data_IF_244485852059
#
_entry.id   IF_244485852059
#
_cell.length_a   1.000
_cell.length_b   1.000
_cell.length_c   1.000
_cell.angle_alpha   90.00
_cell.angle_beta   90.00
_cell.angle_gamma   90.00
#
_symmetry.space_group_name_H-M   'P 1'
#
loop_
_entity.id
_entity.type
_entity.pdbx_description
1 polymer ?
#
# COMPACT_ATOMS: atom_id res chain seq x y z
N UNK A 1 -14.58 37.19 37.42
CA UNK A 1 -14.25 35.55 37.42
C UNK A 1 -14.09 35.99 35.67
N UNK A 2 -12.62 34.91 35.25
CA UNK A 2 -11.97 35.06 33.91
C UNK A 2 -12.50 34.41 33.66
N UNK A 3 -13.81 33.97 32.37
CA UNK A 3 -13.53 32.89 31.75
C UNK A 3 -12.27 32.09 30.82
N UNK A 4 -11.58 31.29 31.65
CA UNK A 4 -10.51 31.12 30.54
C UNK A 4 -11.38 30.36 29.76
N UNK A 5 -11.23 31.00 28.29
CA UNK A 5 -11.53 30.46 26.92
C UNK A 5 -10.82 29.52 26.50
N UNK A 6 -11.04 27.79 26.66
CA UNK A 6 -10.05 27.08 26.26
C UNK A 6 -10.26 27.15 24.49
N UNK A 7 -8.59 27.23 24.03
CA UNK A 7 -8.27 27.56 22.49
C UNK A 7 -9.26 26.32 21.91
N UNK A 8 -9.85 26.84 21.26
CA UNK A 8 -10.69 26.08 20.46
C UNK A 8 -9.81 25.16 19.37
N UNK A 9 -9.07 24.32 19.61
CA UNK A 9 -8.33 23.99 17.85
C UNK A 9 -9.30 23.25 16.96
N UNK A 10 -8.92 23.68 15.54
CA UNK A 10 -9.87 23.01 14.58
C UNK A 10 -9.89 21.74 13.99
N UNK A 11 -10.65 20.73 13.60
CA UNK A 11 -10.70 19.12 13.95
C UNK A 11 -9.46 19.06 12.99
N UNK A 12 -8.82 17.50 13.19
CA UNK A 12 -8.10 17.21 12.44
C UNK A 12 -8.16 17.17 11.14
N UNK A 13 -7.38 17.11 10.30
CA UNK A 13 -7.16 17.23 8.99
C UNK A 13 -6.26 16.15 8.54
N UNK A 14 -6.47 14.87 8.81
CA UNK A 14 -5.26 13.78 7.94
C UNK A 14 -4.91 14.05 6.58
N UNK A 15 -6.01 14.56 5.54
CA UNK A 15 -6.48 14.86 4.11
C UNK A 15 -5.18 15.65 3.64
N UNK A 16 -5.33 17.08 4.75
CA UNK A 16 -4.35 18.15 4.16
C UNK A 16 -3.60 18.82 5.91
N UNK A 17 -2.66 18.32 6.23
CA UNK A 17 -1.70 18.24 7.17
C UNK A 17 -1.51 20.08 7.34
N UNK A 18 -1.02 20.51 5.77
CA UNK A 18 -0.44 21.62 5.96
C UNK A 18 -1.92 22.94 5.68
N UNK A 19 -2.44 22.51 5.59
CA UNK A 19 -3.74 23.41 5.78
C UNK A 19 -4.15 23.63 7.70
N UNK A 20 -4.17 22.00 8.08
CA UNK A 20 -4.09 22.33 9.29
C UNK A 20 -3.85 22.82 10.30
N UNK A 21 -2.49 22.60 10.20
CA UNK A 21 -1.15 23.61 10.69
C UNK A 21 -1.37 24.85 10.66
N UNK A 22 -2.09 25.69 9.46
CA UNK A 22 -2.26 26.43 9.21
C UNK A 22 -3.18 27.56 9.85
N UNK A 23 -4.21 26.77 9.98
CA UNK A 23 -5.52 26.98 10.92
C UNK A 23 -5.61 26.84 12.40
N UNK A 24 -5.11 25.83 12.98
CA UNK A 24 -4.30 25.54 14.14
C UNK A 24 -3.23 27.05 14.55
N UNK A 25 -2.68 27.25 13.69
CA UNK A 25 -1.44 28.59 13.82
C UNK A 25 -2.41 30.01 14.31
N UNK A 26 -3.21 30.25 13.23
CA UNK A 26 -4.18 30.87 13.62
C UNK A 26 -4.99 31.13 14.99
N UNK A 27 -5.79 29.67 14.94
CA UNK A 27 -6.32 29.55 16.84
C UNK A 27 -5.01 29.86 17.60
N UNK A 28 -4.08 29.91 17.86
CA UNK A 28 -2.62 30.43 18.56
C UNK A 28 -2.95 31.90 18.71
N UNK A 29 -2.76 32.36 17.44
CA UNK A 29 -2.42 34.00 17.50
C UNK A 29 -3.78 34.33 18.12
N UNK A 30 -5.03 33.74 18.00
CA UNK A 30 -6.37 34.52 18.75
C UNK A 30 -6.74 34.01 19.70
N UNK A 31 -6.00 33.72 20.81
CA UNK A 31 -5.97 33.42 22.12
C UNK A 31 -5.86 34.44 22.86
N UNK A 32 -7.01 33.83 24.00
CA UNK A 32 -7.54 35.28 25.07
C UNK A 32 -7.02 34.47 25.89
N UNK A 33 -6.50 35.42 27.02
CA UNK A 33 -6.17 36.98 26.91
C UNK A 33 -5.07 37.04 26.45
N UNK A 34 -3.94 36.24 26.06
CA UNK A 34 -2.61 36.51 25.18
C UNK A 34 -2.58 35.46 24.09
N UNK A 35 -1.79 35.61 22.95
CA UNK A 35 -1.53 34.41 22.01
C UNK A 35 -0.47 33.44 22.31
N UNK A 36 -0.72 32.56 21.95
CA UNK A 36 -0.20 31.65 22.55
C UNK A 36 1.20 31.09 21.62
N UNK A 37 2.53 31.80 22.13
CA UNK A 37 3.94 32.08 21.42
C UNK A 37 4.71 30.81 21.99
N UNK A 38 4.69 30.22 22.77
CA UNK A 38 5.52 29.03 23.58
C UNK A 38 5.27 27.77 22.78
N UNK A 39 6.45 27.78 21.94
CA UNK A 39 6.45 25.75 21.26
C UNK A 39 6.04 25.18 22.26
N UNK A 40 6.57 24.78 23.23
CA UNK A 40 5.86 23.60 24.12
C UNK A 40 4.10 23.49 24.48
N UNK A 41 3.62 25.01 24.75
CA UNK A 41 2.38 24.88 24.54
C UNK A 41 1.36 24.85 23.01
N UNK A 42 1.72 24.89 22.04
CA UNK A 42 1.22 25.11 20.76
C UNK A 42 1.78 23.43 20.40
N UNK A 43 2.99 22.77 21.08
CA UNK A 43 3.24 21.16 21.10
C UNK A 43 1.90 20.45 21.38
N UNK A 44 1.45 20.72 22.87
CA UNK A 44 0.66 20.16 23.71
C UNK A 44 -0.56 19.81 23.12
N UNK A 45 -1.13 21.11 22.66
CA UNK A 45 -2.10 21.38 22.01
C UNK A 45 -2.21 20.46 20.31
N UNK A 46 -1.20 20.49 19.57
CA UNK A 46 -1.18 19.52 18.44
C UNK A 46 -1.63 18.58 19.30
N UNK A 47 -0.57 17.85 20.02
CA UNK A 47 -0.52 16.00 20.29
C UNK A 47 -1.98 15.92 20.94
N UNK A 48 -2.64 16.66 21.88
CA UNK A 48 -3.57 16.53 22.31
C UNK A 48 -5.04 16.16 21.38
N UNK A 49 -4.41 16.90 19.67
CA UNK A 49 -5.48 16.97 18.97
C UNK A 49 -5.41 15.87 17.55
N UNK A 50 -3.60 15.31 18.19
CA UNK A 50 -3.95 14.27 16.53
C UNK A 50 -4.94 12.73 16.51
N UNK A 51 -5.17 12.29 15.70
CA UNK A 51 -6.02 10.76 15.35
C UNK A 51 -4.67 10.12 15.65
N UNK A 52 -5.16 9.09 16.74
CA UNK A 52 -4.09 7.78 17.07
C UNK A 52 -3.59 7.19 15.93
N UNK A 53 -3.58 6.76 13.82
CA UNK A 53 -3.28 6.51 13.25
C UNK A 53 -1.78 7.99 12.81
N UNK A 54 -2.06 9.31 12.67
CA UNK A 54 -1.37 10.36 13.03
C UNK A 54 -0.51 10.01 13.65
N UNK A 55 -0.71 10.01 15.39
CA UNK A 55 0.24 9.90 16.39
C UNK A 55 1.28 8.57 16.51
N UNK A 56 0.46 7.38 15.91
CA UNK A 56 1.60 6.78 15.69
C UNK A 56 2.71 6.56 14.55
N UNK A 57 2.53 7.20 13.39
CA UNK A 57 3.51 7.88 12.37
C UNK A 57 4.67 8.66 12.93
N UNK A 58 4.70 9.47 14.00
CA UNK A 58 5.26 10.09 14.04
C UNK A 58 5.67 9.79 16.05
N UNK A 59 5.57 8.87 16.48
CA UNK A 59 5.60 7.99 18.09
C UNK A 59 6.75 9.14 18.72
N UNK A 60 8.19 8.45 18.08
CA UNK A 60 9.21 8.40 18.69
C UNK A 60 9.25 10.37 18.58
N UNK A 61 8.94 11.33 18.03
CA UNK A 61 9.14 12.51 17.81
C UNK A 61 7.91 13.21 19.25
N UNK A 62 6.63 12.16 19.62
CA UNK A 62 5.53 12.37 20.72
C UNK A 62 6.55 12.37 21.88
N UNK A 63 6.85 10.79 21.77
CA UNK A 63 7.63 10.44 23.05
C UNK A 63 9.58 10.51 23.81
N UNK A 64 9.81 11.75 22.62
CA UNK A 64 11.44 12.34 22.67
C UNK A 64 11.33 13.41 22.30
N UNK A 65 10.36 14.41 22.39
CA UNK A 65 10.46 15.80 21.76
C UNK A 65 12.07 16.69 21.64
N UNK A 66 11.86 17.56 21.29
CA UNK A 66 13.18 18.06 21.18
C UNK A 66 12.85 19.18 22.42
N UNK A 67 14.26 19.33 22.96
CA UNK A 67 13.72 20.45 23.79
C UNK A 67 14.17 22.13 24.25
N UNK A 68 14.28 22.31 22.31
CA UNK A 68 14.45 23.89 21.87
C UNK A 68 13.09 24.11 21.16
N UNK A 69 12.62 23.60 20.22
CA UNK A 69 11.57 23.86 19.45
C UNK A 69 10.70 22.36 19.12
N UNK A 70 9.79 21.86 19.90
CA UNK A 70 9.40 20.63 20.17
C UNK A 70 8.35 20.95 18.77
N UNK A 71 7.08 22.13 18.82
CA UNK A 71 6.64 22.30 17.74
C UNK A 71 6.88 22.17 16.58
N UNK A 72 7.83 23.30 16.39
CA UNK A 72 8.63 23.06 14.65
C UNK A 72 9.12 21.76 14.42
N UNK A 73 9.76 20.61 14.94
CA UNK A 73 10.02 19.54 15.01
C UNK A 73 8.93 18.41 14.51
N UNK A 74 7.80 18.59 15.41
CA UNK A 74 6.52 18.10 15.14
C UNK A 74 6.10 18.05 14.09
N UNK A 75 5.73 19.43 13.41
CA UNK A 75 4.66 19.82 12.94
C UNK A 75 5.59 19.56 11.39
N UNK A 76 7.21 19.36 11.04
CA UNK A 76 7.77 19.16 10.00
C UNK A 76 7.59 17.31 9.79
N UNK A 77 8.17 16.79 10.94
CA UNK A 77 7.68 15.27 11.04
C UNK A 77 7.24 15.08 10.67
N UNK A 78 5.83 15.36 10.91
CA UNK A 78 4.38 14.86 10.84
C UNK A 78 4.22 14.75 9.41
N UNK A 79 4.13 16.66 8.62
CA UNK A 79 3.78 16.46 7.55
C UNK A 79 4.73 15.46 6.36
N UNK A 80 6.19 15.92 6.82
CA UNK A 80 6.70 14.72 6.04
C UNK A 80 6.55 13.37 6.12
N UNK A 81 6.54 12.38 7.37
CA UNK A 81 6.51 11.31 7.28
C UNK A 81 5.06 10.74 6.88
N UNK A 82 4.10 11.96 7.43
CA UNK A 82 2.51 11.77 6.82
C UNK A 82 2.25 11.24 5.78
N UNK A 83 3.07 12.58 5.08
CA UNK A 83 3.13 12.56 3.35
C UNK A 83 3.43 11.18 2.78
N UNK A 84 4.59 10.96 3.23
CA UNK A 84 5.70 9.39 2.51
C UNK A 84 4.60 8.57 2.68
N UNK A 85 3.56 8.57 3.71
CA UNK A 85 2.71 7.00 3.94
C UNK A 85 2.05 7.36 3.27
N UNK A 86 1.12 8.33 3.00
CA UNK A 86 -0.14 8.37 2.24
C UNK A 86 0.65 8.54 0.11
N UNK A 87 1.68 8.64 0.24
CA UNK A 87 2.32 8.72 -1.08
C UNK A 87 2.94 6.95 -1.14
N UNK A 88 3.56 6.30 -0.60
CA UNK A 88 3.36 4.89 -0.67
C UNK A 88 1.99 4.47 -0.68
N UNK A 89 1.28 4.65 -0.07
CA UNK A 89 -0.60 3.87 -0.07
C UNK A 89 -1.03 4.08 -1.54
N UNK A 90 -1.03 5.39 -2.58
CA UNK A 90 -1.40 5.21 -3.21
C UNK A 90 -0.17 4.62 -4.79
N UNK A 91 0.63 4.46 -4.06
CA UNK A 91 1.79 3.61 -4.93
C UNK A 91 1.61 2.29 -4.98
N UNK A 92 1.10 1.88 -3.44
CA UNK A 92 0.81 0.51 -3.47
C UNK A 92 -0.72 0.18 -3.97
N UNK A 93 -1.31 1.51 -4.20
CA UNK A 93 -2.73 1.27 -4.92
C UNK A 93 -2.95 1.14 -6.40
N UNK A 94 -2.13 1.81 -7.07
CA UNK A 94 -1.68 1.88 -8.46
C UNK A 94 -0.96 0.82 -9.19
N UNK A 95 0.62 0.41 -8.47
CA UNK A 95 1.03 -0.36 -8.92
C UNK A 95 0.58 -1.93 -9.18
N UNK A 96 -0.81 -2.33 -8.31
CA UNK A 96 -1.40 -3.35 -8.48
C UNK A 96 -0.97 -4.62 -7.32
N UNK A 97 -1.22 -4.57 -6.20
CA UNK A 97 -1.06 -6.29 -5.27
C UNK A 97 -1.06 -7.04 -6.42
N UNK A 98 -0.33 -8.27 -6.45
CA UNK A 98 -0.38 -9.51 -6.54
C UNK A 98 -1.81 -10.43 -5.97
N UNK A 99 -3.14 -10.28 -6.02
CA UNK A 99 -4.15 -12.03 -5.52
C UNK A 99 -3.52 -12.56 -4.88
N UNK A 100 -2.62 -13.12 -4.92
CA UNK A 100 -1.93 -14.21 -4.78
C UNK A 100 -3.16 -15.67 -4.22
N UNK A 101 -3.29 -16.14 -3.13
CA UNK A 101 -3.96 -17.04 -2.53
C UNK A 101 -4.84 -16.22 -1.77
N UNK A 102 -5.15 -14.78 -1.82
CA UNK A 102 -6.32 -14.14 -0.87
C UNK A 102 -7.40 -14.37 -1.98
N UNK A 103 -8.46 -13.76 -0.93
CA UNK A 103 -9.94 -13.51 -1.64
C UNK A 103 -9.96 -12.25 -2.06
N UNK A 104 -10.25 -12.09 -3.31
CA UNK A 104 -10.98 -10.84 -3.92
C UNK A 104 -11.91 -9.94 -2.70
N UNK A 105 -12.40 -10.49 -1.42
CA UNK A 105 -13.37 -9.79 -0.77
C UNK A 105 -11.96 -9.39 -0.15
N UNK A 106 -11.21 -9.93 0.36
CA UNK A 106 -9.58 -9.28 1.20
C UNK A 106 -9.21 -8.59 0.22
N UNK A 107 -8.69 -8.64 -0.61
CA UNK A 107 -7.81 -7.56 -1.51
C UNK A 107 -8.67 -6.23 -1.40
N UNK A 108 -9.77 -6.39 -2.30
CA UNK A 108 -11.03 -4.95 -2.18
C UNK A 108 -11.03 -4.71 -0.76
N UNK A 109 -11.09 -5.24 0.58
CA UNK A 109 -10.86 -4.21 1.24
C UNK A 109 -9.74 -3.40 2.14
N UNK A 110 -8.36 -4.24 1.57
CA UNK A 110 -7.40 -3.38 1.56
C UNK A 110 -7.26 -2.35 1.24
N UNK A 111 -7.54 -2.29 -0.20
CA UNK A 111 -7.89 -1.58 -1.02
C UNK A 111 -8.42 -0.39 -0.92
N UNK A 112 -9.88 -0.49 -0.16
CA UNK A 112 -10.50 0.64 0.53
C UNK A 112 -10.15 1.41 1.62
N UNK A 113 -9.35 0.75 2.93
CA UNK A 113 -8.43 1.20 3.63
C UNK A 113 -7.63 2.38 3.20
N UNK A 114 -6.88 1.45 2.12
CA UNK A 114 -5.51 2.55 1.48
C UNK A 114 -6.22 3.82 0.68
N UNK A 115 -7.57 3.75 0.11
CA UNK A 115 -8.12 4.74 -0.89
C UNK A 115 -8.27 5.74 0.42
N UNK A 116 -8.82 5.59 1.87
CA UNK A 116 -9.89 6.37 2.38
C UNK A 116 -9.24 7.68 2.77
N UNK A 117 -8.18 7.61 2.80
CA UNK A 117 -6.97 8.98 2.85
C UNK A 117 -7.09 9.86 1.78
N UNK A 118 -7.63 9.55 0.91
CA UNK A 118 -6.84 9.73 -1.09
C UNK A 118 -8.18 10.44 -1.61
N UNK A 119 -9.69 10.13 -0.89
CA UNK A 119 -10.51 10.63 -2.01
C UNK A 119 -10.55 9.92 -3.07
N UNK A 120 -10.55 8.87 -3.39
CA UNK A 120 -10.54 7.77 -4.41
C UNK A 120 -12.02 7.43 -5.13
N UNK A 121 -12.61 8.13 -6.07
CA UNK A 121 -13.96 7.73 -6.73
C UNK A 121 -14.32 6.19 -6.69
N UNK A 122 -15.82 6.13 -6.20
CA UNK A 122 -15.58 4.22 -6.38
C UNK A 122 -15.94 3.51 -7.47
N UNK A 123 -16.15 4.58 -8.61
CA UNK A 123 -15.82 3.89 -9.65
C UNK A 123 -14.32 3.53 -10.54
N UNK A 124 -13.05 4.82 -9.65
CA UNK A 124 -11.96 4.40 -9.88
C UNK A 124 -11.49 3.44 -9.20
N UNK A 125 -11.90 3.36 -7.83
CA UNK A 125 -11.85 2.38 -7.05
C UNK A 125 -12.03 0.48 -7.54
N UNK A 126 -13.16 0.51 -8.29
CA UNK A 126 -13.73 -0.80 -9.09
C UNK A 126 -13.08 -1.27 -10.25
N UNK A 127 -12.14 0.15 -11.24
CA UNK A 127 -11.44 -0.03 -12.16
C UNK A 127 -10.29 -0.43 -11.64
N UNK A 128 -9.41 -0.05 -10.62
CA UNK A 128 -8.11 -0.37 -10.31
C UNK A 128 -8.48 -2.40 -9.68
N UNK A 129 -9.85 -2.40 -8.75
CA UNK A 129 -10.08 -4.25 -8.04
C UNK A 129 -9.89 -4.63 -9.49
N UNK A 130 -10.58 -4.50 -10.49
CA UNK A 130 -10.87 -5.23 -11.75
C UNK A 130 -9.02 -5.69 -12.25
N UNK A 131 -8.41 -4.59 -12.43
CA UNK A 131 -7.06 -4.91 -12.91
C UNK A 131 -6.13 -5.70 -12.01
N UNK A 132 -6.45 -5.84 -10.84
CA UNK A 132 -6.08 -6.92 -10.25
C UNK A 132 -6.27 -8.25 -9.95
N UNK A 133 -7.50 -8.57 -10.86
CA UNK A 133 -8.06 -9.78 -11.17
C UNK A 133 -7.14 -10.46 -11.93
N UNK A 134 -7.05 -12.02 -11.83
CA UNK A 134 -7.45 -13.15 -13.25
C UNK A 134 -7.56 -12.34 -14.72
N UNK A 135 -7.35 -12.45 -15.41
CA UNK A 135 -8.48 -12.54 -17.24
C UNK A 135 -9.18 -13.03 -17.09
N UNK A 136 -9.60 -14.23 -16.81
CA UNK A 136 -10.65 -14.94 -16.60
C UNK A 136 -11.92 -14.01 -15.49
N UNK A 137 -11.89 -13.83 -14.55
CA UNK A 137 -12.39 -13.65 -13.47
C UNK A 137 -12.97 -12.49 -13.94
N UNK A 138 -11.95 -11.21 -14.50
CA UNK A 138 -12.23 -9.62 -15.30
C UNK A 138 -13.07 -10.03 -16.81
N UNK A 139 -13.26 -11.32 -17.47
CA UNK A 139 -14.01 -10.65 -18.83
C UNK A 139 -15.11 -11.15 -17.95
N UNK A 140 -15.61 -12.11 -17.04
CA UNK A 140 -16.89 -12.37 -16.63
C UNK A 140 -17.51 -11.10 -16.00
N UNK A 141 -17.03 -10.70 -15.22
CA UNK A 141 -17.13 -9.45 -14.37
C UNK A 141 -17.91 -8.15 -15.18
N UNK A 142 -16.84 -7.80 -16.46
CA UNK A 142 -17.27 -6.83 -17.24
C UNK A 142 -18.99 -7.14 -18.27
N UNK A 143 -19.02 -8.48 -17.84
CA UNK A 143 -20.52 -8.85 -18.47
C UNK A 143 -21.69 -8.26 -17.98
N UNK A 144 -21.45 -8.49 -16.24
CA UNK A 144 -22.20 -8.18 -15.28
C UNK A 144 -22.55 -6.46 -15.56
N UNK A 145 -23.67 -6.19 -15.09
CA UNK A 145 -24.21 -4.66 -15.35
C UNK A 145 -25.36 -4.55 -14.43
N UNK A 146 -25.70 -3.82 -13.36
CA UNK A 146 -24.97 -2.84 -13.11
C UNK A 146 -23.93 -3.38 -11.78
N UNK A 147 -22.69 -2.98 -11.87
CA UNK A 147 -21.42 -3.33 -11.29
C UNK A 147 -20.99 -2.69 -10.15
N UNK A 148 -20.89 -3.26 -8.75
CA UNK A 148 -19.73 -1.96 -8.13
C UNK A 148 -19.03 -3.06 -7.46
N UNK A 149 -17.32 -2.53 -6.89
CA UNK A 149 -16.52 -2.62 -6.13
C UNK A 149 -16.61 -4.15 -5.27
N UNK A 150 -17.66 -3.79 -4.34
CA UNK A 150 -18.51 -5.08 -3.40
C UNK A 150 -19.04 -6.14 -4.12
N UNK A 151 -19.98 -5.97 -4.97
CA UNK A 151 -20.62 -7.12 -5.54
C UNK A 151 -19.10 -7.81 -6.53
N UNK A 152 -18.27 -7.00 -7.49
CA UNK A 152 -17.49 -7.47 -8.00
C UNK A 152 -16.68 -8.68 -7.27
N UNK A 153 -15.92 -8.06 -5.63
CA UNK A 153 -16.32 -8.84 -5.23
C UNK A 153 -16.53 -10.01 -4.86
N UNK A 154 -17.47 -10.30 -4.47
CA UNK A 154 -18.54 -11.56 -3.63
C UNK A 154 -18.36 -12.28 -4.76
N UNK A 155 -18.79 -11.75 -6.63
CA UNK A 155 -18.75 -13.05 -7.47
C UNK A 155 -17.58 -13.20 -7.86
N UNK A 156 -16.31 -12.33 -7.83
CA UNK A 156 -15.18 -12.82 -7.66
C UNK A 156 -14.93 -14.17 -6.72
N UNK A 157 -14.89 -13.72 -5.66
CA UNK A 157 -14.62 -15.02 -4.88
C UNK A 157 -15.63 -15.83 -5.10
N UNK A 158 -16.92 -16.24 -5.53
CA UNK A 158 -17.55 -17.23 -5.80
C UNK A 158 -16.72 -17.78 -7.09
N UNK A 159 -16.29 -16.97 -8.45
CA UNK A 159 -15.49 -17.46 -9.31
C UNK A 159 -14.33 -18.72 -9.00
N UNK A 160 -13.84 -17.82 -8.23
CA UNK A 160 -12.25 -18.63 -7.76
C UNK A 160 -12.88 -19.71 -6.79
N UNK A 161 -13.66 -20.13 -6.18
CA UNK A 161 -13.99 -21.29 -5.66
C UNK A 161 -14.45 -22.36 -6.54
N UNK A 162 -14.89 -22.05 -7.75
CA UNK A 162 -15.39 -23.11 -8.89
C UNK A 162 -14.49 -23.29 -9.97
N UNK A 163 -13.64 -22.34 -10.04
CA UNK A 163 -12.38 -22.69 -10.67
C UNK A 163 -11.61 -22.95 -10.31
N UNK A 164 -10.64 -24.56 -11.14
CA UNK A 164 -9.83 -25.21 -10.43
C UNK A 164 -8.86 -24.35 -10.57
N UNK A 165 -7.67 -24.25 -9.82
CA UNK A 165 -6.31 -23.63 -10.21
C UNK A 165 -6.14 -24.02 -11.27
N UNK A 166 -5.64 -23.08 -12.53
CA UNK A 166 -4.89 -23.16 -13.20
C UNK A 166 -3.71 -24.17 -13.40
N UNK A 167 -3.50 -25.55 -13.97
CA UNK A 167 -2.66 -26.20 -13.49
C UNK A 167 -1.78 -25.73 -15.00
N UNK A 168 -0.91 -24.74 -14.94
CA UNK A 168 0.07 -24.71 -15.87
C UNK A 168 0.31 -26.08 -16.21
N UNK A 169 -0.08 -26.02 -17.36
CA UNK A 169 0.35 -26.88 -18.43
C UNK A 169 1.70 -26.65 -18.33
N UNK A 170 2.33 -27.40 -17.37
CA UNK A 170 4.30 -27.48 -17.54
C UNK A 170 3.71 -28.40 -18.98
N UNK A 171 4.36 -27.55 -19.97
CA UNK A 171 4.21 -28.51 -21.61
C UNK A 171 5.95 -29.51 -21.47
N UNK A 172 5.20 -30.64 -20.78
CA UNK A 172 6.37 -31.56 -20.88
C UNK A 172 6.02 -31.66 -22.27
N UNK A 173 7.26 -31.28 -23.19
CA UNK A 173 7.81 -31.11 -24.48
C UNK A 173 8.64 -32.19 -24.65
N UNK A 174 8.11 -33.11 -23.86
CA UNK A 174 9.15 -34.89 -24.31
C UNK A 174 8.52 -35.21 -25.99
N UNK A 175 8.72 -34.54 -26.88
CA UNK A 175 8.60 -34.70 -28.41
C UNK A 175 9.35 -33.62 -29.47
N UNK A 176 10.65 -34.23 -28.76
CA UNK A 176 12.05 -34.40 -29.92
C UNK A 176 13.33 -35.06 -29.40
N UNK A 177 12.67 -36.25 -29.00
CA UNK A 177 14.34 -37.58 -29.14
C UNK A 177 14.92 -38.01 -30.54
N UNK A 178 15.02 -37.25 -31.33
CA UNK A 178 15.06 -37.77 -32.47
C UNK A 178 16.73 -36.80 -33.25
N UNK A 179 17.58 -36.31 -32.72
CA UNK A 179 18.99 -35.31 -33.24
C UNK A 179 19.93 -35.32 -32.73
N UNK A 180 20.35 -36.57 -31.69
CA UNK A 180 21.61 -36.41 -31.04
C UNK A 180 22.34 -37.73 -30.77
N UNK A 181 21.82 -39.08 -31.39
CA UNK A 181 22.67 -40.61 -31.13
C UNK A 181 23.49 -40.52 -32.09
N UNK A 182 23.71 -39.91 -32.89
CA UNK A 182 24.68 -40.37 -34.11
C UNK A 182 26.20 -39.45 -33.48
N UNK A 183 25.66 -38.26 -32.99
CA UNK A 183 27.45 -37.38 -32.66
C UNK A 183 27.75 -38.16 -31.21
N UNK A 184 27.23 -38.83 -30.19
CA UNK A 184 27.37 -38.95 -28.88
C UNK A 184 27.47 -40.40 -29.21
N UNK A 185 26.94 -41.62 -30.31
CA UNK A 185 28.12 -42.87 -30.32
C UNK A 185 29.39 -42.69 -30.83
N UNK A 186 29.54 -41.82 -31.95
CA UNK A 186 31.02 -41.24 -32.22
C UNK A 186 32.01 -40.71 -31.16
N UNK A 187 31.47 -39.91 -30.16
CA UNK A 187 32.49 -39.50 -29.27
C UNK A 187 32.71 -40.56 -28.44
N UNK A 188 31.94 -41.06 -28.29
CA UNK A 188 32.21 -42.49 -27.33
C UNK A 188 32.97 -43.73 -27.49
N UNK A 189 33.15 -43.59 -28.72
CA UNK A 189 33.91 -44.95 -29.23
C UNK A 189 35.56 -43.77 -28.92
N UNK A 190 35.39 -42.40 -28.95
CA UNK A 190 36.99 -41.88 -29.26
C UNK A 190 37.45 -41.73 -28.33
N UNK A 191 36.51 -41.25 -26.91
CA UNK A 191 36.69 -41.71 -25.31
C UNK A 191 37.08 -43.07 -25.14
N UNK A 192 36.56 -43.92 -25.60
CA UNK A 192 37.13 -45.54 -25.63
C UNK A 192 38.34 -45.64 -26.04
N UNK A 193 38.77 -45.18 -27.09
CA UNK A 193 40.30 -45.24 -27.09
C UNK A 193 41.37 -44.34 -27.25
N UNK A 194 41.06 -43.67 -26.25
CA UNK A 194 41.71 -42.24 -25.79
C UNK A 194 42.23 -43.13 -24.64
N UNK A 195 41.15 -43.40 -23.79
CA UNK A 195 41.56 -44.23 -22.11
C UNK A 195 42.59 -45.53 -22.32
N UNK A 196 42.52 -46.36 -23.80
CA UNK A 196 43.37 -47.48 -23.72
C UNK A 196 44.79 -47.49 -24.53
N UNK A 197 44.94 -45.71 -25.23
CA UNK A 197 46.70 -45.36 -25.43
C UNK A 197 46.70 -44.77 -23.87
N UNK A 198 46.42 -44.70 -23.27
CA UNK A 198 46.92 -43.77 -21.86
C UNK A 198 46.95 -45.42 -20.59
N UNK A 199 46.70 -46.27 -21.38
CA UNK A 199 46.79 -46.96 -20.30
C UNK A 199 47.57 -48.35 -20.69
N UNK A 200 48.77 -48.02 -21.44
CA UNK A 200 49.75 -48.49 -22.10
C UNK A 200 50.95 -47.44 -21.54
#
# INVERSE_FOLDING_TARGET
MEENSAVKMPPFNFGDLQLWFIMAEATFQLAIPKPITASATKYNYCVAHLSPEAAAIVRDVITCPDKGDPYKQLKEELIKRCGESKSQEMRCLLAGEQLGDRKPTDLLRVMQRRAENHQISDTLLLELFLQQLPKSVQSILLAISPLNAAKAAEIADRIMEVTPPEVSKISSSNSCEKVNNASQSELLEEIKALRKEVAS
#
